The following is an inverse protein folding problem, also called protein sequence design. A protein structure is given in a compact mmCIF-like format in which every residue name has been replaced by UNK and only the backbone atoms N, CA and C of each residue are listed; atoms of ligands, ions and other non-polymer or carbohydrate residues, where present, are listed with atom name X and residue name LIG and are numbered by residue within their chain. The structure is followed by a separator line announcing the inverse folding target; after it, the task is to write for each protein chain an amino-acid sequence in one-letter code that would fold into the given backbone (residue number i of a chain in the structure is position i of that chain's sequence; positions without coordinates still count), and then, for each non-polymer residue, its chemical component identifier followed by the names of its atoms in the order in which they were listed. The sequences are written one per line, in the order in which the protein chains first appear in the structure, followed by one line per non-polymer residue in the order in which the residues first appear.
data_IF_607679996445
#
_entry.id   IF_607679996445
#
_cell.length_a   1.000
_cell.length_b   1.000
_cell.length_c   1.000
_cell.angle_alpha   90.00
_cell.angle_beta   90.00
_cell.angle_gamma   90.00
#
_symmetry.space_group_name_H-M   'P 1'
#
loop_
_entity.id
_entity.type
_entity.pdbx_description
1 polymer ?
#
# COMPACT_ATOMS: atom_id res chain seq x y z
N UNK A 1 15.45 -20.85 -17.27
CA UNK A 1 15.40 -19.50 -15.69
C UNK A 1 16.79 -20.98 -15.51
N UNK A 2 16.53 -22.39 -15.61
CA UNK A 2 17.93 -23.48 -15.24
C UNK A 2 18.81 -23.21 -16.35
N UNK A 3 18.94 -22.29 -17.34
CA UNK A 3 19.82 -22.10 -18.70
C UNK A 3 20.38 -20.42 -18.03
N UNK A 4 19.99 -19.55 -17.70
CA UNK A 4 20.51 -18.29 -17.00
C UNK A 4 20.77 -18.61 -15.64
N UNK A 5 21.44 -20.13 -15.00
CA UNK A 5 21.97 -20.04 -13.79
C UNK A 5 23.12 -19.38 -14.27
N UNK A 6 24.25 -20.14 -15.12
CA UNK A 6 25.93 -19.81 -15.52
C UNK A 6 25.76 -18.02 -15.16
N UNK A 7 24.71 -17.50 -15.77
CA UNK A 7 24.57 -15.98 -15.94
C UNK A 7 24.60 -15.18 -14.51
N UNK A 8 24.08 -15.72 -13.67
CA UNK A 8 23.30 -15.10 -12.60
C UNK A 8 24.62 -15.03 -11.38
N UNK A 9 25.14 -16.55 -11.94
CA UNK A 9 25.99 -16.87 -10.99
C UNK A 9 26.81 -15.98 -10.95
N UNK A 10 27.81 -15.79 -12.21
CA UNK A 10 28.62 -14.89 -12.74
C UNK A 10 28.33 -13.52 -12.59
N UNK A 11 27.44 -12.96 -12.84
CA UNK A 11 27.05 -11.50 -12.52
C UNK A 11 27.06 -10.98 -10.91
N UNK A 12 26.39 -11.90 -9.93
CA UNK A 12 26.30 -11.76 -8.49
C UNK A 12 27.65 -12.27 -8.00
N UNK A 13 28.85 -13.19 -8.30
CA UNK A 13 29.78 -14.02 -8.25
C UNK A 13 29.05 -14.84 -6.38
N UNK A 14 27.54 -15.35 -6.74
CA UNK A 14 27.44 -16.62 -6.20
C UNK A 14 27.33 -17.62 -6.73
N UNK A 15 27.06 -18.82 -6.11
CA UNK A 15 26.64 -20.06 -6.71
C UNK A 15 25.32 -20.93 -6.55
N UNK A 16 24.47 -20.96 -7.07
CA UNK A 16 23.28 -21.39 -6.52
C UNK A 16 23.43 -23.24 -6.87
N UNK A 17 22.47 -23.78 -5.74
CA UNK A 17 22.67 -24.96 -5.63
C UNK A 17 21.59 -25.62 -6.32
N UNK A 18 20.55 -24.89 -6.34
CA UNK A 18 18.99 -25.52 -6.29
C UNK A 18 17.89 -24.15 -6.93
N UNK A 19 17.18 -23.96 -7.71
CA UNK A 19 16.29 -22.79 -8.29
C UNK A 19 14.78 -23.84 -8.01
N UNK A 20 14.14 -23.16 -7.39
CA UNK A 20 12.60 -23.43 -7.12
C UNK A 20 11.53 -22.47 -7.53
N UNK A 21 10.60 -22.76 -8.18
CA UNK A 21 9.40 -21.69 -8.57
C UNK A 21 8.88 -21.19 -7.01
N UNK A 22 8.57 -20.10 -7.07
CA UNK A 22 7.76 -19.25 -6.23
C UNK A 22 7.03 -18.11 -6.25
N UNK A 23 5.78 -17.96 -6.31
CA UNK A 23 4.90 -16.94 -6.90
C UNK A 23 5.22 -16.32 -7.88
N UNK A 24 5.35 -15.00 -8.43
CA UNK A 24 6.40 -14.81 -9.32
C UNK A 24 7.54 -14.71 -9.35
N UNK A 25 8.44 -15.44 -8.77
CA UNK A 25 9.78 -15.39 -9.04
C UNK A 25 10.15 -16.67 -8.57
N UNK A 26 11.11 -16.74 -7.87
CA UNK A 26 12.37 -18.05 -7.58
C UNK A 26 13.11 -17.83 -6.67
N UNK A 27 13.02 -18.82 -5.63
CA UNK A 27 14.18 -18.93 -4.91
C UNK A 27 15.19 -19.86 -4.89
N UNK A 28 16.53 -19.23 -4.98
CA UNK A 28 17.64 -19.30 -5.03
C UNK A 28 18.34 -20.00 -3.92
N UNK A 29 18.44 -21.21 -3.72
CA UNK A 29 19.44 -21.99 -2.54
C UNK A 29 21.01 -21.42 -3.01
N UNK A 30 21.94 -20.55 -2.42
CA UNK A 30 22.79 -20.38 -2.82
C UNK A 30 24.45 -20.75 -1.86
N UNK A 31 25.40 -20.51 -2.29
CA UNK A 31 26.21 -20.92 -1.04
C UNK A 31 26.43 -19.12 -0.27
N UNK A 32 25.65 -18.38 -0.63
CA UNK A 32 25.39 -17.54 0.69
C UNK A 32 23.85 -16.91 1.07
N UNK A 33 23.25 -18.57 1.24
CA UNK A 33 22.17 -18.69 1.86
C UNK A 33 20.87 -18.08 0.99
N UNK A 34 19.98 -18.35 1.26
CA UNK A 34 18.67 -18.16 0.40
C UNK A 34 18.62 -17.29 -0.83
N UNK A 35 18.09 -16.81 -1.43
CA UNK A 35 18.21 -15.36 -2.29
C UNK A 35 16.44 -15.90 -3.53
N UNK A 36 15.94 -14.67 -3.56
CA UNK A 36 14.67 -14.31 -4.32
C UNK A 36 14.81 -13.50 -5.06
N UNK A 37 14.87 -14.43 -6.58
CA UNK A 37 14.77 -13.70 -7.90
C UNK A 37 13.50 -13.53 -8.60
N UNK A 38 13.52 -12.04 -8.69
CA UNK A 38 12.05 -11.61 -9.05
C UNK A 38 12.41 -10.92 -10.91
N UNK A 39 11.36 -10.94 -11.55
CA UNK A 39 11.25 -10.41 -13.02
C UNK A 39 10.88 -9.03 -12.37
N UNK A 40 11.06 -7.99 -12.92
CA UNK A 40 11.03 -6.36 -13.24
C UNK A 40 9.84 -6.42 -13.58
N UNK A 41 8.44 -5.36 -13.65
CA UNK A 41 7.65 -4.84 -14.51
C UNK A 41 8.03 -3.46 -15.20
N UNK A 42 8.70 -3.08 -14.00
CA UNK A 42 8.99 -1.25 -13.81
C UNK A 42 10.80 -1.07 -14.45
N UNK A 43 10.52 0.17 -14.73
CA UNK A 43 12.30 0.48 -15.41
C UNK A 43 13.23 0.44 -14.83
N UNK A 44 14.53 0.58 -15.06
CA UNK A 44 15.64 0.64 -14.65
C UNK A 44 16.09 1.89 -13.65
N UNK A 45 15.17 3.13 -14.00
CA UNK A 45 14.89 4.10 -12.86
C UNK A 45 13.84 3.87 -11.70
N UNK A 46 13.20 3.54 -12.15
CA UNK A 46 12.27 2.92 -11.19
C UNK A 46 13.37 1.57 -10.16
N UNK A 47 13.90 0.94 -10.66
CA UNK A 47 14.88 0.02 -10.22
C UNK A 47 15.99 0.94 -8.95
N UNK A 48 16.63 1.53 -9.77
CA UNK A 48 17.76 1.98 -9.04
C UNK A 48 17.26 3.03 -7.80
N UNK A 49 15.44 3.60 -8.32
CA UNK A 49 15.07 4.97 -6.98
C UNK A 49 14.62 3.81 -5.33
N UNK A 50 13.86 2.11 -6.01
CA UNK A 50 13.65 1.47 -4.70
C UNK A 50 15.25 1.01 -4.03
N UNK A 51 15.76 1.07 -4.64
CA UNK A 51 17.70 0.53 -4.00
C UNK A 51 18.05 1.47 -3.16
N UNK A 52 18.03 3.17 -4.07
CA UNK A 52 18.20 4.21 -3.16
C UNK A 52 17.09 4.55 -2.02
N UNK A 53 16.23 4.09 -1.76
CA UNK A 53 15.26 4.05 -1.04
C UNK A 53 15.81 2.90 -0.02
N UNK A 54 15.59 1.84 -0.13
CA UNK A 54 16.35 0.16 1.02
C UNK A 54 17.59 0.81 0.98
N UNK A 55 18.41 1.55 0.72
CA UNK A 55 20.00 1.77 1.26
C UNK A 55 19.89 2.58 2.08
N UNK A 56 19.09 3.83 2.24
CA UNK A 56 18.96 4.92 3.05
C UNK A 56 18.16 4.59 4.63
N UNK A 57 16.87 3.70 4.52
CA UNK A 57 16.33 2.96 4.99
C UNK A 57 17.17 1.90 6.09
N UNK A 58 17.95 1.48 5.50
CA UNK A 58 19.01 0.15 6.15
C UNK A 58 20.21 1.41 6.80
N UNK A 59 20.81 2.16 6.30
CA UNK A 59 21.35 3.38 6.96
C UNK A 59 20.91 3.97 8.10
N UNK A 60 19.48 4.15 8.17
CA UNK A 60 18.78 4.76 9.18
C UNK A 60 17.68 3.94 10.40
N UNK A 61 18.56 2.62 10.47
CA UNK A 61 18.49 1.30 11.36
C UNK A 61 17.53 0.70 10.98
N UNK A 62 16.56 1.28 9.52
CA UNK A 62 15.50 -0.32 9.50
C UNK A 62 16.10 -1.25 8.93
N UNK A 63 16.42 -2.33 9.32
CA UNK A 63 17.21 -3.68 8.50
C UNK A 63 16.70 -4.40 8.45
N UNK A 64 14.90 -4.73 8.63
CA UNK A 64 14.13 -5.51 8.61
C UNK A 64 13.12 -5.75 7.17
N UNK A 65 14.17 -5.58 5.85
CA UNK A 65 13.39 -5.18 4.90
C UNK A 65 14.43 -6.28 3.84
N UNK A 66 13.78 -6.38 3.14
CA UNK A 66 14.38 -7.24 1.63
C UNK A 66 15.37 -6.71 0.93
N UNK A 67 16.39 -6.82 1.27
CA UNK A 67 18.18 -5.49 0.25
C UNK A 67 17.90 -6.05 -0.80
N UNK A 68 18.38 -5.38 -1.36
CA UNK A 68 19.06 -5.95 -3.24
C UNK A 68 20.43 -6.68 -2.70
N UNK A 69 20.49 -7.59 -3.36
CA UNK A 69 21.55 -7.73 -4.04
C UNK A 69 22.05 -7.23 -4.97
N UNK A 70 23.46 -6.87 -4.86
CA UNK A 70 24.36 -5.98 -6.28
C UNK A 70 24.89 -7.02 -7.51
N UNK A 71 24.74 -7.15 -8.52
CA UNK A 71 25.81 -7.46 -9.28
C UNK A 71 27.64 -7.36 -8.89
N UNK A 72 28.55 -7.60 -9.53
CA UNK A 72 29.46 -7.78 -9.26
C UNK A 72 29.91 -6.40 -10.04
N UNK A 73 29.39 -5.56 -10.90
CA UNK A 73 29.02 -4.34 -11.41
C UNK A 73 28.85 -3.36 -11.11
N UNK A 74 27.92 -3.70 -9.67
CA UNK A 74 26.90 -2.56 -8.81
C UNK A 74 25.78 -2.25 -9.29
N UNK A 75 25.51 -3.27 -10.11
CA UNK A 75 23.91 -2.92 -10.49
C UNK A 75 22.91 -3.65 -9.49
N UNK A 76 21.55 -2.95 -9.21
CA UNK A 76 20.86 -3.65 -8.48
C UNK A 76 19.87 -5.04 -9.35
N UNK A 77 20.23 -4.96 -10.45
CA UNK A 77 19.22 -5.77 -11.56
C UNK A 77 20.78 -6.50 -12.33
N UNK A 78 19.90 -7.79 -13.40
CA UNK A 78 20.05 -8.15 -14.27
C UNK A 78 19.34 -8.13 -15.56
N UNK A 79 19.66 -8.04 -16.50
CA UNK A 79 18.82 -8.05 -17.62
C UNK A 79 19.38 -9.78 -17.98
N UNK A 80 17.84 -10.54 -18.49
CA UNK A 80 17.83 -11.81 -18.87
C UNK A 80 17.21 -11.89 -20.12
N UNK A 81 17.62 -12.04 -21.13
CA UNK A 81 16.91 -12.37 -22.05
C UNK A 81 15.70 -10.71 -23.08
N UNK A 82 16.41 -10.10 -22.22
CA UNK A 82 15.27 -8.74 -22.40
C UNK A 82 14.56 -8.19 -21.32
N UNK A 83 14.37 -9.19 -20.48
CA UNK A 83 14.16 -8.41 -19.16
C UNK A 83 14.40 -8.35 -18.15
N UNK A 84 14.59 -7.58 -17.33
CA UNK A 84 14.87 -7.07 -15.89
C UNK A 84 14.97 -8.02 -14.81
N UNK A 85 15.68 -8.15 -14.00
CA UNK A 85 15.50 -9.28 -12.66
C UNK A 85 15.95 -8.61 -11.66
N UNK A 86 15.49 -8.60 -10.30
CA UNK A 86 16.19 -8.53 -9.22
C UNK A 86 16.30 -9.57 -8.39
N UNK A 87 17.69 -9.60 -7.36
CA UNK A 87 17.63 -10.36 -6.51
C UNK A 87 17.75 -9.64 -5.13
N UNK A 88 16.67 -10.50 -4.21
CA UNK A 88 16.92 -9.83 -2.56
C UNK A 88 17.08 -11.64 -1.90
N UNK A 89 17.00 -10.57 -0.76
CA UNK A 89 17.40 -12.06 0.60
C UNK A 89 16.19 -12.24 0.51
N UNK A 90 16.03 -13.60 0.77
CA UNK A 90 15.00 -14.46 0.67
C UNK A 90 14.49 -14.32 2.49
N UNK A 91 13.26 -14.07 2.44
CA UNK A 91 13.00 -13.73 4.34
C UNK A 91 11.70 -15.21 4.34
N UNK A 92 12.27 -16.23 4.95
CA UNK A 92 11.29 -17.24 5.30
C UNK A 92 10.35 -16.78 7.09
N UNK A 93 9.64 -16.37 6.50
CA UNK A 93 8.60 -16.02 7.39
C UNK A 93 7.30 -16.22 6.74
N UNK A 94 6.33 -16.16 7.78
CA UNK A 94 4.72 -16.04 7.60
C UNK A 94 4.15 -14.67 7.01
N UNK A 95 3.03 -14.73 6.30
CA UNK A 95 2.05 -13.66 6.15
C UNK A 95 1.67 -13.23 7.26
N UNK A 96 1.73 -11.52 7.47
CA UNK A 96 1.17 -11.07 8.33
C UNK A 96 -0.77 -11.46 8.40
N UNK A 97 -1.18 -11.97 8.86
CA UNK A 97 -2.22 -12.07 9.35
C UNK A 97 -3.66 -10.88 9.34
N UNK A 98 -4.15 -9.69 9.13
CA UNK A 98 -5.06 -8.80 9.39
C UNK A 98 -6.04 -9.42 10.80
N UNK A 99 -6.71 -10.38 10.85
CA UNK A 99 -7.43 -11.07 11.67
C UNK A 99 -6.89 -10.97 13.15
N UNK A 100 -5.56 -11.36 12.82
CA UNK A 100 -4.59 -11.23 14.52
C UNK A 100 -4.35 -9.78 14.77
N UNK A 101 -5.10 -9.85 15.73
CA UNK A 101 -4.63 -8.47 16.34
C UNK A 101 -3.18 -8.27 16.77
N UNK A 102 -2.45 -9.14 17.73
CA UNK A 102 -1.02 -8.94 17.46
C UNK A 102 -0.45 -8.97 16.52
N UNK A 103 -0.35 -9.42 15.22
CA UNK A 103 0.27 -9.33 13.89
C UNK A 103 -0.18 -7.75 13.36
N UNK A 104 -1.61 -7.46 13.35
CA UNK A 104 -1.64 -6.23 13.20
C UNK A 104 -1.05 -5.12 13.63
N UNK A 105 -0.71 -5.36 15.29
CA UNK A 105 0.19 -4.55 16.10
C UNK A 105 1.67 -4.50 15.60
N UNK A 106 2.45 -5.70 15.24
CA UNK A 106 3.31 -5.24 14.88
C UNK A 106 3.89 -4.87 13.40
N UNK A 107 3.09 -5.42 12.70
CA UNK A 107 2.92 -4.55 11.14
C UNK A 107 2.69 -2.92 11.75
N UNK A 108 1.85 -2.35 12.46
CA UNK A 108 1.64 -1.03 12.59
C UNK A 108 3.20 -0.18 13.46
N UNK A 109 3.72 -1.15 14.31
CA UNK A 109 5.02 -0.82 14.18
C UNK A 109 6.21 -0.70 13.74
N UNK A 110 6.08 -1.47 12.74
CA UNK A 110 7.10 -2.15 11.62
C UNK A 110 6.90 -0.43 10.75
N UNK A 111 5.41 -0.46 10.61
CA UNK A 111 5.32 0.88 9.79
C UNK A 111 5.96 1.79 10.14
N UNK A 112 5.87 2.52 11.76
CA UNK A 112 6.26 3.30 12.31
C UNK A 112 7.79 3.37 12.70
N UNK A 113 8.25 2.23 12.39
CA UNK A 113 9.78 2.40 12.20
C UNK A 113 10.57 2.63 11.07
N UNK A 114 9.97 1.78 9.82
CA UNK A 114 9.91 1.81 8.60
C UNK A 114 9.65 4.01 7.97
N UNK A 115 9.07 4.54 8.39
CA UNK A 115 8.75 5.83 8.19
C UNK A 115 9.33 6.95 8.67
N UNK A 116 9.97 6.47 10.22
CA UNK A 116 10.75 7.52 11.10
C UNK A 116 12.17 7.16 10.35
N UNK A 117 12.71 5.91 9.69
CA UNK A 117 13.87 5.39 9.36
C UNK A 117 14.19 6.16 7.88
N UNK A 118 13.13 6.53 7.28
CA UNK A 118 12.63 7.21 5.25
C UNK A 118 12.89 8.39 5.84
N UNK A 119 12.98 9.33 6.91
CA UNK A 119 13.11 10.72 7.25
C UNK A 119 14.68 11.16 6.61
N UNK A 120 14.56 12.29 5.79
CA UNK A 120 15.93 12.99 5.15
C UNK A 120 16.13 12.33 4.21
N UNK A 121 15.34 11.42 3.15
CA UNK A 121 15.51 10.55 2.00
C UNK A 121 15.71 12.02 0.71
N UNK A 122 16.84 11.59 0.44
CA UNK A 122 17.28 12.05 -1.08
C UNK A 122 18.00 11.66 -2.13
N UNK A 123 17.15 11.25 -2.90
CA UNK A 123 17.86 10.24 -3.85
C UNK A 123 19.19 10.57 -4.63
N UNK A 124 19.71 9.70 -5.42
CA UNK A 124 21.19 9.78 -5.60
C UNK A 124 21.02 10.63 -6.87
N UNK A 125 21.95 11.78 -7.57
CA UNK A 125 21.13 12.84 -8.51
C UNK A 125 20.96 12.14 -9.69
N UNK A 126 19.82 12.69 -10.26
CA UNK A 126 19.59 12.11 -11.93
C UNK A 126 18.62 10.85 -11.47
N UNK A 127 18.03 10.17 -10.10
CA UNK A 127 16.71 9.58 -10.05
C UNK A 127 15.65 10.71 -9.63
N UNK A 128 15.00 9.88 -10.51
CA UNK A 128 13.63 10.73 -10.51
C UNK A 128 12.34 9.84 -8.93
N UNK A 129 12.17 10.82 -8.27
CA UNK A 129 11.27 10.63 -7.16
C UNK A 129 9.99 10.44 -7.35
N UNK A 130 9.41 9.66 -7.43
CA UNK A 130 8.04 9.68 -7.60
C UNK A 130 7.34 9.99 -6.44
N UNK A 131 6.30 11.04 -6.82
CA UNK A 131 5.62 11.52 -5.97
C UNK A 131 4.16 11.62 -6.13
N UNK A 132 2.93 10.96 -5.37
CA UNK A 132 1.58 11.28 -5.57
C UNK A 132 1.32 12.70 -4.16
N UNK A 133 2.45 13.13 -3.31
CA UNK A 133 2.29 14.46 -2.82
C UNK A 133 1.13 15.49 -3.31
N UNK A 134 0.82 16.06 -2.73
CA UNK A 134 -0.31 17.32 -2.62
C UNK A 134 -1.49 16.82 -3.74
N UNK A 135 -1.44 15.30 -4.44
CA UNK A 135 -2.23 14.97 -5.45
C UNK A 135 -4.00 14.25 -4.81
N UNK A 136 -3.84 14.15 -3.35
CA UNK A 136 -5.24 13.65 -2.50
C UNK A 136 -6.20 14.20 -3.16
N UNK A 137 -6.77 15.58 -2.65
CA UNK A 137 -7.78 16.39 -3.35
C UNK A 137 -8.05 16.15 -4.48
N UNK A 138 -8.11 16.46 -5.40
CA UNK A 138 -7.69 16.37 -6.96
C UNK A 138 -8.25 14.53 -7.23
N UNK A 139 -7.42 14.00 -6.80
CA UNK A 139 -7.80 12.12 -6.51
C UNK A 139 -8.94 12.17 -6.31
N UNK A 140 -9.57 12.16 -4.68
CA UNK A 140 -11.03 12.24 -4.58
C UNK A 140 -12.05 12.54 -5.26
N UNK A 141 -11.80 14.12 -6.06
CA UNK A 141 -12.75 14.74 -6.56
C UNK A 141 -12.55 14.00 -7.88
N UNK A 142 -11.90 13.59 -8.89
CA UNK A 142 -11.95 12.75 -9.93
C UNK A 142 -12.85 11.53 -9.39
N UNK A 143 -12.86 10.83 -8.16
CA UNK A 143 -13.43 9.75 -8.20
C UNK A 143 -15.13 10.13 -7.45
N UNK A 144 -15.33 11.48 -6.87
CA UNK A 144 -16.31 12.08 -6.30
C UNK A 144 -17.13 12.03 -8.04
N UNK A 145 -16.88 12.43 -8.98
CA UNK A 145 -17.11 12.81 -10.02
C UNK A 145 -17.49 11.74 -10.61
N UNK A 146 -16.93 10.65 -10.74
CA UNK A 146 -17.18 9.04 -11.16
C UNK A 146 -18.52 8.43 -10.56
N UNK A 147 -18.27 8.41 -9.21
CA UNK A 147 -19.42 8.40 -8.41
C UNK A 147 -20.70 9.10 -9.24
N UNK A 148 -20.64 10.38 -9.88
CA UNK A 148 -22.29 11.19 -10.21
C UNK A 148 -22.18 10.53 -11.37
N UNK A 149 -20.93 10.47 -12.36
CA UNK A 149 -21.20 10.29 -13.84
C UNK A 149 -21.73 8.89 -13.75
N UNK A 150 -21.37 7.81 -12.62
CA UNK A 150 -21.91 6.18 -12.37
C UNK A 150 -23.89 6.16 -12.34
N UNK A 151 -24.02 7.22 -10.97
CA UNK A 151 -25.20 7.44 -10.99
C UNK A 151 -26.40 8.19 -11.80
N UNK A 152 -25.91 8.55 -12.99
CA UNK A 152 -26.44 9.05 -13.85
C UNK A 152 -26.51 7.90 -15.08
N UNK A 153 -25.46 7.54 -15.85
CA UNK A 153 -25.79 5.85 -15.97
C UNK A 153 -26.49 4.75 -15.72
N UNK A 154 -26.51 4.75 -14.30
CA UNK A 154 -27.73 3.58 -13.57
C UNK A 154 -28.68 4.22 -13.73
N UNK A 155 -29.38 5.48 -13.41
CA UNK A 155 -30.86 6.07 -13.89
C UNK A 155 -31.19 5.74 -15.47
N UNK A 156 -30.37 6.07 -16.15
CA UNK A 156 -30.99 5.28 -17.52
C UNK A 156 -30.59 4.05 -18.07
N UNK A 157 -29.78 3.08 -17.61
CA UNK A 157 -29.65 1.66 -18.04
C UNK A 157 -30.83 0.16 -16.75
N UNK A 158 -30.84 1.10 -15.60
CA UNK A 158 -32.19 0.34 -15.17
C UNK A 158 -31.59 -1.00 -14.46
N UNK A 159 -30.51 -1.74 -15.03
CA UNK A 159 -29.92 -3.42 -14.71
C UNK A 159 -30.26 -3.43 -13.36
N UNK A 160 -30.27 -5.00 -12.62
CA UNK A 160 -30.15 -5.54 -11.50
C UNK A 160 -29.33 -4.81 -10.97
N UNK A 161 -28.06 -4.29 -11.41
CA UNK A 161 -27.00 -4.00 -10.63
C UNK A 161 -27.14 -2.39 -10.30
N UNK A 162 -28.08 -1.77 -11.59
CA UNK A 162 -28.15 -0.84 -10.83
C UNK A 162 -29.14 -0.07 -10.07
N UNK A 163 -30.18 -0.83 -10.34
CA UNK A 163 -31.11 -0.62 -8.64
C UNK A 163 -30.75 -0.86 -7.61
N UNK A 164 -29.53 -1.97 -7.20
CA UNK A 164 -28.95 -1.91 -6.08
C UNK A 164 -28.25 -0.60 -5.80
N UNK A 165 -27.53 -0.12 -6.35
CA UNK A 165 -26.31 1.05 -6.54
C UNK A 165 -27.45 2.17 -6.21
N UNK A 166 -28.24 2.25 -7.44
CA UNK A 166 -29.32 3.68 -6.87
C UNK A 166 -29.93 3.74 -5.77
N UNK A 167 -30.56 2.58 -4.90
CA UNK A 167 -30.87 2.46 -3.67
C UNK A 167 -29.51 3.16 -2.43
N UNK A 168 -28.35 2.69 -2.65
CA UNK A 168 -27.27 3.26 -1.59
C UNK A 168 -26.54 4.40 -2.21
N UNK A 169 -26.28 4.63 -3.85
CA UNK A 169 -25.26 5.52 -3.98
C UNK A 169 -25.75 7.44 -3.08
N UNK A 170 -26.80 7.33 -2.98
CA UNK A 170 -26.59 8.66 -2.34
C UNK A 170 -25.69 8.96 -0.68
N UNK A 171 -25.93 8.08 0.39
CA UNK A 171 -25.72 7.34 1.30
C UNK A 171 -23.44 7.77 1.24
N UNK A 172 -23.53 7.23 0.05
CA UNK A 172 -21.77 7.01 -0.46
C UNK A 172 -21.62 8.83 -1.13
N UNK A 173 -22.01 9.25 -1.55
CA UNK A 173 -22.63 10.48 -2.24
C UNK A 173 -21.86 11.43 -0.67
N UNK A 174 -22.75 11.60 0.17
CA UNK A 174 -22.66 12.22 1.32
C UNK A 174 -21.15 12.46 1.99
N UNK A 175 -21.03 10.87 2.31
CA UNK A 175 -19.57 10.17 2.89
C UNK A 175 -18.51 11.00 1.87
N UNK A 176 -18.62 11.10 0.48
CA UNK A 176 -17.52 11.36 0.10
C UNK A 176 -17.37 12.71 -0.13
N UNK A 177 -18.52 13.94 -0.48
CA UNK A 177 -18.02 15.19 -0.01
C UNK A 177 -18.37 15.47 1.76
N UNK A 178 -18.43 15.08 2.69
CA UNK A 178 -17.79 15.28 3.76
C UNK A 178 -16.56 15.33 3.63
N UNK A 179 -15.82 13.94 3.20
CA UNK A 179 -14.27 14.06 3.23
C UNK A 179 -13.74 15.06 2.36
N UNK A 180 -14.43 15.14 1.09
CA UNK A 180 -13.54 16.57 0.59
C UNK A 180 -13.88 17.58 1.70
N UNK A 181 -14.57 17.91 1.50
CA UNK A 181 -15.01 19.37 2.83
C UNK A 181 -13.63 19.36 3.58
N UNK A 182 -13.55 18.29 4.41
CA UNK A 182 -12.37 17.98 5.15
C UNK A 182 -10.67 18.48 5.09
N UNK A 183 -10.98 17.88 3.77
CA UNK A 183 -9.42 18.47 2.93
C UNK A 183 -9.18 20.22 2.05
N UNK A 184 -10.58 20.69 2.37
CA UNK A 184 -10.68 22.12 1.89
C UNK A 184 -9.76 23.01 2.82
N UNK A 185 -9.60 22.50 4.01
CA UNK A 185 -8.83 23.12 5.35
C UNK A 185 -7.66 23.18 5.29
N UNK A 186 -6.83 23.74 6.16
CA UNK A 186 -5.43 24.25 6.39
C UNK A 186 -4.26 23.20 6.45
N UNK A 187 -4.90 22.40 6.90
CA UNK A 187 -4.09 20.84 7.44
C UNK A 187 -3.24 20.04 6.34
N UNK A 188 -3.99 19.89 5.58
CA UNK A 188 -3.42 18.83 4.22
C UNK A 188 -2.70 19.81 3.54
N UNK A 189 -2.91 21.05 3.50
CA UNK A 189 -1.49 21.74 2.48
C UNK A 189 -0.33 22.54 3.99
N UNK A 190 -0.59 22.21 5.28
CA UNK A 190 0.69 22.13 5.82
C UNK A 190 1.22 20.69 6.11
N UNK A 191 0.34 19.58 5.79
CA UNK A 191 0.75 18.77 6.10
C UNK A 191 1.88 17.98 4.65
N UNK A 192 1.66 18.95 3.60
CA UNK A 192 2.30 18.50 2.27
C UNK A 192 3.68 19.30 2.44
N UNK A 193 3.62 20.13 3.04
CA UNK A 193 4.88 20.93 2.97
C UNK A 193 5.48 20.68 3.83
N UNK A 194 5.12 20.49 5.39
CA UNK A 194 6.20 19.18 6.00
C UNK A 194 6.34 18.17 5.86
N UNK A 195 5.87 17.18 4.86
CA UNK A 195 6.57 16.21 4.39
C UNK A 195 7.55 16.15 3.32
N UNK A 196 7.28 16.89 2.58
CA UNK A 196 7.86 17.72 1.47
C UNK A 196 9.51 17.93 1.94
N UNK A 197 9.08 18.82 3.26
CA UNK A 197 10.64 19.23 3.73
C UNK A 197 11.20 18.14 4.82
N UNK A 198 10.53 17.07 5.22
CA UNK A 198 10.85 15.89 5.97
C UNK A 198 11.18 15.01 5.46
N UNK A 199 11.37 14.95 3.69
CA UNK A 199 11.72 13.68 2.82
C UNK A 199 11.36 12.06 3.53
N UNK A 200 10.27 12.15 3.03
CA UNK A 200 9.68 10.87 3.74
C UNK A 200 8.97 9.87 2.19
N UNK A 201 9.65 8.55 2.80
CA UNK A 201 8.67 7.41 1.82
C UNK A 201 7.94 6.57 2.26
N UNK A 202 6.78 6.86 1.64
CA UNK A 202 6.07 5.41 1.97
C UNK A 202 5.82 4.54 1.21
N UNK A 203 5.74 2.91 1.56
CA UNK A 203 5.59 1.56 0.85
C UNK A 203 4.69 1.95 -0.12
N UNK A 204 3.57 2.14 0.20
CA UNK A 204 2.37 2.95 -0.64
C UNK A 204 1.71 1.30 -1.09
N UNK A 205 1.90 0.19 -1.03
CA UNK A 205 1.42 -1.13 -0.92
C UNK A 205 1.52 -1.58 0.42
N UNK A 206 1.04 -1.33 1.22
CA UNK A 206 1.37 -1.97 2.59
C UNK A 206 0.24 -2.92 2.86
N UNK A 207 0.55 -4.42 2.00
CA UNK A 207 -0.61 -5.49 1.93
C UNK A 207 0.12 -6.87 3.11
N UNK A 208 -0.87 -7.50 2.94
CA UNK A 208 -0.08 -8.89 3.96
C UNK A 208 0.76 -9.52 3.36
N UNK A 209 1.35 -9.71 2.05
CA UNK A 209 1.70 -10.12 1.51
C UNK A 209 3.23 -9.60 1.53
N UNK A 210 3.03 -8.28 1.41
CA UNK A 210 4.51 -7.74 1.97
C UNK A 210 5.27 -7.31 3.39
N UNK A 211 4.11 -7.86 4.21
CA UNK A 211 4.32 -7.81 5.69
C UNK A 211 4.94 -9.05 5.90
N UNK A 212 5.69 -9.59 6.43
CA UNK A 212 6.45 -10.95 7.16
C UNK A 212 6.84 -10.89 8.60
N UNK A 213 6.53 -12.12 9.20
CA UNK A 213 6.37 -11.83 10.30
C UNK A 213 7.14 -13.27 10.84
N UNK A 214 8.59 -13.33 11.30
CA UNK A 214 9.80 -14.17 11.62
C UNK A 214 10.04 -14.19 12.82
N UNK A 215 9.65 -15.02 13.26
CA UNK A 215 9.68 -14.97 15.35
C UNK A 215 9.08 -13.80 15.58
N UNK A 216 10.37 -13.24 16.72
CA UNK A 216 9.66 -11.35 16.76
C UNK A 216 9.99 -10.51 16.47
N UNK A 217 10.70 -11.09 14.52
CA UNK A 217 11.23 -9.46 13.71
C UNK A 217 9.73 -9.40 12.64
N UNK A 218 9.72 -8.31 12.54
CA UNK A 218 8.66 -8.14 11.61
C UNK A 218 9.47 -7.20 10.22
N UNK A 219 9.22 -8.08 9.04
CA UNK A 219 9.96 -7.67 7.56
C UNK A 219 8.97 -7.41 6.70
N UNK A 220 9.29 -5.34 6.10
CA UNK A 220 8.73 -5.42 5.18
C UNK A 220 9.33 -5.92 3.89
N UNK A 221 8.63 -5.97 2.56
CA UNK A 221 9.10 -5.95 1.92
C UNK A 221 8.38 -5.89 0.40
N UNK A 222 8.62 -5.92 -0.96
CA UNK A 222 7.87 -5.41 -1.78
C UNK A 222 7.66 -3.77 -1.86
N UNK A 223 9.23 -3.12 -2.04
CA UNK A 223 8.77 -1.79 -2.06
C UNK A 223 8.70 -1.37 -3.78
N UNK A 224 7.65 -1.84 -4.56
CA UNK A 224 8.07 -1.30 -5.64
C UNK A 224 6.88 -0.53 -5.89
N UNK A 225 6.16 0.11 -5.34
CA UNK A 225 5.32 0.86 -4.91
C UNK A 225 5.69 2.26 -4.44
N UNK A 226 6.89 2.07 -3.57
CA UNK A 226 7.37 2.89 -2.39
C UNK A 226 7.39 4.27 -3.56
N UNK A 227 7.18 5.58 -2.61
CA UNK A 227 7.81 6.63 -3.15
C UNK A 227 7.51 7.54 -2.13
N UNK A 228 7.76 8.82 -2.58
CA UNK A 228 7.01 10.33 -1.78
C UNK A 228 5.54 10.38 -1.29
N UNK A 229 5.08 10.45 -0.47
CA UNK A 229 3.35 10.50 0.15
C UNK A 229 3.86 11.02 1.64
N UNK A 230 2.44 11.34 2.31
CA UNK A 230 1.97 11.31 3.34
C UNK A 230 2.17 9.89 4.40
N UNK A 231 2.77 10.01 5.37
CA UNK A 231 2.91 8.82 6.21
C UNK A 231 1.68 7.76 6.38
N UNK A 232 0.32 9.09 6.53
CA UNK A 232 -0.42 8.82 7.25
C UNK A 232 -1.88 7.71 5.76
N UNK A 233 -0.48 7.93 4.57
CA UNK A 233 -1.64 6.68 3.55
C UNK A 233 -1.53 5.30 3.87
N UNK A 234 -0.09 4.69 4.48
CA UNK A 234 0.45 3.31 4.52
C UNK A 234 -0.77 3.35 5.82
N UNK A 235 -0.89 3.67 6.78
CA UNK A 235 -1.78 3.69 8.18
C UNK A 235 -3.00 3.68 7.92
N UNK A 236 -4.16 4.66 6.78
CA UNK A 236 -4.86 4.39 6.51
C UNK A 236 -4.89 3.09 6.09
N UNK A 237 -4.30 2.70 5.31
CA UNK A 237 -4.66 1.53 4.46
C UNK A 237 -4.65 0.26 5.37
N UNK A 238 -3.76 0.70 6.06
CA UNK A 238 -3.40 -0.80 7.51
C UNK A 238 -4.56 -1.06 8.08
N UNK A 239 -4.91 0.45 8.65
CA UNK A 239 -6.32 0.76 9.45
C UNK A 239 -7.74 0.16 8.86
N UNK A 240 -7.75 0.37 7.46
CA UNK A 240 -9.00 -0.14 6.40
C UNK A 240 -9.09 -1.32 6.31
N UNK A 241 -7.95 -2.15 6.16
CA UNK A 241 -7.52 -3.74 5.70
C UNK A 241 -8.05 -4.23 7.19
N UNK A 242 -7.28 -4.09 8.51
CA UNK A 242 -7.96 -4.29 9.42
C UNK A 242 -9.92 -4.05 9.80
N UNK A 243 -9.91 -2.91 9.58
CA UNK A 243 -11.55 -2.87 9.78
C UNK A 243 -12.54 -3.82 9.27
N UNK A 244 -12.13 -4.17 8.46
CA UNK A 244 -13.03 -5.30 7.30
C UNK A 244 -12.95 -6.48 8.00
N UNK A 245 -12.04 -6.67 8.94
CA UNK A 245 -11.72 -8.16 9.57
C UNK A 245 -12.46 -8.15 10.80
N UNK A 246 -13.07 -7.10 11.55
CA UNK A 246 -13.64 -6.57 12.75
C UNK A 246 -14.52 -5.88 12.68
N UNK A 247 -15.72 -5.50 11.57
CA UNK A 247 -16.75 -4.76 12.07
C UNK A 247 -16.39 -3.81 12.34
N UNK A 248 -14.94 -2.74 11.54
CA UNK A 248 -14.98 -1.67 11.95
C UNK A 248 -15.24 -0.87 13.60
N UNK A 249 -15.09 -2.09 14.31
CA UNK A 249 -13.96 -1.91 15.55
C UNK A 249 -13.30 -0.68 16.10
N UNK A 250 -13.72 0.59 16.78
CA UNK A 250 -13.09 1.46 17.02
C UNK A 250 -11.34 0.88 18.07
N UNK A 251 -12.17 0.01 19.19
CA UNK A 251 -11.14 -0.44 20.14
C UNK A 251 -9.66 -0.89 18.98
N UNK A 252 -10.25 -1.32 18.06
CA UNK A 252 -8.84 -2.25 17.42
C UNK A 252 -7.82 -1.43 16.85
N UNK A 253 -8.70 -0.18 15.99
CA UNK A 253 -8.20 0.84 15.19
C UNK A 253 -7.31 1.65 16.15
N UNK A 254 -8.05 1.99 17.21
CA UNK A 254 -7.07 2.52 18.78
C UNK A 254 -5.97 1.89 18.94
N UNK A 255 -6.10 0.38 19.06
CA UNK A 255 -4.67 -0.09 19.31
C UNK A 255 -3.50 -0.38 18.19
N UNK A 256 -3.69 0.16 16.77
CA UNK A 256 -3.35 -0.25 15.91
C UNK A 256 -2.50 1.40 15.78
N UNK A 257 -3.29 2.73 16.20
CA UNK A 257 -2.89 3.83 16.23
C UNK A 257 -1.92 4.19 17.19
N UNK A 258 -2.47 3.48 18.11
CA UNK A 258 -1.63 3.83 19.59
C UNK A 258 -0.07 2.81 19.54
N UNK A 259 -0.13 1.87 18.89
CA UNK A 259 1.17 1.15 18.48
C UNK A 259 2.22 1.86 17.18
N UNK A 260 1.43 2.72 16.53
CA UNK A 260 2.38 2.91 15.45
C UNK A 260 2.59 4.48 16.09
N UNK A 261 1.44 5.17 17.12
CA UNK A 261 1.72 6.82 17.77
C UNK A 261 3.49 6.49 18.30
N UNK A 262 3.45 5.06 19.10
CA UNK A 262 5.01 5.32 20.12
C UNK A 262 5.93 5.31 19.33
N UNK A 263 6.28 5.81 18.46
CA UNK A 263 7.94 5.56 17.47
C UNK A 263 7.56 6.71 16.86
N UNK A 264 6.80 7.59 16.28
CA UNK A 264 5.89 8.49 15.48
C UNK A 264 4.57 8.77 16.00
N UNK A 265 4.50 10.08 16.63
CA UNK A 265 3.15 10.52 17.00
C UNK A 265 2.91 11.04 16.07
N UNK A 266 1.01 11.27 15.42
CA UNK A 266 0.26 11.87 15.29
C UNK A 266 -0.27 13.34 15.41
N UNK A 267 0.61 14.05 14.84
CA UNK A 267 0.17 15.25 14.57
C UNK A 267 -1.59 15.55 14.69
N UNK A 268 -2.11 16.70 14.86
CA UNK A 268 -3.57 17.55 14.58
C UNK A 268 -3.78 17.59 13.22
N UNK A 269 -2.99 17.76 12.07
CA UNK A 269 -3.17 18.02 10.83
C UNK A 269 -2.83 16.58 9.84
N UNK A 270 -2.69 15.83 10.52
CA UNK A 270 -2.58 14.10 10.33
C UNK A 270 -3.59 13.78 10.88
N UNK A 271 -4.34 13.81 11.88
CA UNK A 271 -5.65 13.20 12.44
C UNK A 271 -6.80 13.83 11.45
N UNK A 272 -6.55 15.17 10.90
CA UNK A 272 -7.50 15.22 10.18
C UNK A 272 -8.09 15.14 8.35
N UNK A 273 -6.61 14.70 8.43
CA UNK A 273 -6.25 14.49 6.94
C UNK A 273 -6.59 12.64 6.98
N UNK A 274 -6.24 12.17 8.16
CA UNK A 274 -6.60 10.55 8.43
C UNK A 274 -8.21 10.72 8.60
N UNK A 275 -8.80 11.00 8.96
CA UNK A 275 -10.25 11.23 8.86
C UNK A 275 -11.11 11.43 7.55
N UNK A 276 -10.37 12.39 6.95
CA UNK A 276 -10.89 12.74 5.33
C UNK A 276 -10.34 11.22 4.29
N UNK A 277 -9.77 10.39 4.90
CA UNK A 277 -9.33 9.54 3.72
C UNK A 277 -9.95 8.26 4.79
N UNK A 278 -10.21 8.08 5.65
CA UNK A 278 -11.01 6.76 6.30
C UNK A 278 -12.62 7.13 5.67
N UNK A 279 -13.06 8.59 5.75
CA UNK A 279 -14.32 8.38 5.78
C UNK A 279 -14.81 8.32 3.96
N UNK A 280 -13.86 8.79 3.07
CA UNK A 280 -14.14 7.90 1.64
C UNK A 280 -14.52 7.56 1.54
N UNK A 281 -15.97 6.93 0.42
CA UNK A 281 -16.06 5.52 -0.32
C UNK A 281 -15.36 4.79 -0.74
N UNK A 282 -13.93 4.79 -0.96
CA UNK A 282 -13.15 4.40 -1.50
C UNK A 282 -13.41 2.34 -2.10
N UNK A 283 -14.13 2.02 -1.30
CA UNK A 283 -14.47 0.49 -1.78
C UNK A 283 -15.90 0.44 -2.29
N UNK A 284 -16.84 1.52 -2.43
CA UNK A 284 -17.70 1.46 -2.88
C UNK A 284 -17.44 2.38 -4.29
N UNK A 285 -16.18 3.26 -4.45
CA UNK A 285 -15.96 4.03 -5.89
C UNK A 285 -15.38 2.40 -6.36
N UNK A 286 -14.12 1.97 -5.63
CA UNK A 286 -13.54 0.81 -6.71
C UNK A 286 -14.46 -0.19 -7.33
N UNK A 287 -15.51 -0.91 -6.34
CA UNK A 287 -16.92 -1.78 -7.39
C UNK A 287 -17.42 -1.20 -8.74
N UNK A 288 -18.03 -0.45 -7.65
CA UNK A 288 -19.10 0.25 -9.02
C UNK A 288 -18.26 0.89 -10.10
N UNK A 289 -17.04 1.38 -9.91
CA UNK A 289 -16.38 1.98 -11.39
C UNK A 289 -15.25 0.36 -12.16
N UNK A 290 -15.20 -0.80 -11.29
CA UNK A 290 -14.59 -2.05 -12.17
C UNK A 290 -16.25 -2.03 -12.85
N UNK A 291 -17.25 -2.69 -12.00
CA UNK A 291 -18.68 -2.69 -12.77
C UNK A 291 -18.71 -1.94 -14.21
N UNK A 292 -18.62 -0.45 -14.00
CA UNK A 292 -19.08 0.19 -15.30
C UNK A 292 -17.90 0.17 -16.46
N UNK A 293 -16.77 -0.05 -15.95
CA UNK A 293 -15.81 -0.07 -16.74
C UNK A 293 -15.56 -1.71 -17.55
N UNK A 294 -16.35 -2.90 -17.20
CA UNK A 294 -16.28 -3.93 -17.41
C UNK A 294 -16.95 -4.85 -18.83
N UNK A 295 -16.60 -5.61 -19.69
CA UNK A 295 -17.29 -6.20 -20.16
C UNK A 295 -18.37 -6.87 -19.68
N UNK A 296 -19.70 -6.59 -19.58
CA UNK A 296 -20.71 -6.76 -19.12
C UNK A 296 -21.47 -8.03 -18.50
N UNK A 297 -20.81 -8.97 -19.63
CA UNK A 297 -21.38 -10.45 -19.91
C UNK A 297 -21.25 -11.53 -18.78
N UNK A 298 -19.88 -11.58 -18.18
CA UNK A 298 -19.71 -12.64 -17.44
C UNK A 298 -19.85 -12.40 -15.45
N UNK A 299 -19.65 -10.89 -15.81
CA UNK A 299 -19.01 -10.09 -14.77
C UNK A 299 -20.14 -9.18 -13.69
N UNK A 300 -21.20 -9.67 -13.73
CA UNK A 300 -22.25 -8.93 -13.49
C UNK A 300 -22.70 -10.03 -11.89
N UNK A 301 -22.55 -10.70 -11.79
CA UNK A 301 -22.50 -11.39 -10.36
C UNK A 301 -21.87 -10.86 -9.40
N UNK A 302 -21.11 -10.96 -9.62
CA UNK A 302 -19.30 -10.92 -8.73
C UNK A 302 -20.04 -10.02 -8.40
N UNK A 303 -19.79 -8.67 -9.13
CA UNK A 303 -20.03 -7.48 -8.78
C UNK A 303 -21.03 -7.22 -7.84
N UNK A 304 -22.14 -7.06 -8.09
CA UNK A 304 -23.62 -7.49 -7.68
C UNK A 304 -22.78 -8.06 -5.75
N UNK A 305 -22.82 -8.93 -5.97
CA UNK A 305 -22.22 -9.62 -4.65
C UNK A 305 -21.15 -8.59 -3.68
N UNK A 306 -20.39 -8.04 -4.48
CA UNK A 306 -18.96 -7.27 -4.24
C UNK A 306 -19.90 -6.14 -3.48
N UNK A 307 -20.63 -5.29 -4.42
CA UNK A 307 -21.23 -4.67 -3.93
C UNK A 307 -22.57 -4.83 -2.37
N UNK A 308 -22.65 -5.54 -2.50
CA UNK A 308 -23.47 -5.93 -1.10
C UNK A 308 -23.01 -6.27 -0.51
N UNK A 309 -21.64 -6.48 -0.30
CA UNK A 309 -20.43 -6.45 0.49
C UNK A 309 -19.92 -5.12 1.08
N UNK A 310 -19.82 -4.06 0.65
CA UNK A 310 -20.22 -3.01 0.69
C UNK A 310 -21.19 -2.27 1.71
N UNK A 311 -22.34 -2.26 1.22
CA UNK A 311 -23.71 -1.86 1.68
C UNK A 311 -23.74 -2.52 3.33
N UNK A 312 -22.99 -4.12 3.23
CA UNK A 312 -23.57 -4.36 4.47
C UNK A 312 -22.38 -3.98 5.85
N UNK A 313 -21.05 -3.17 4.93
CA UNK A 313 -20.32 -2.88 5.88
C UNK A 313 -20.53 -1.25 6.35
N UNK A 314 -21.74 -0.81 5.80
CA UNK A 314 -21.85 0.72 6.11
C UNK A 314 -21.95 1.71 6.97
N UNK A 315 -23.16 0.70 7.70
CA UNK A 315 -23.64 0.67 9.17
C UNK A 315 -22.34 0.68 10.37
N UNK A 316 -21.61 -0.23 10.01
CA UNK A 316 -20.34 0.18 11.10
C UNK A 316 -19.30 0.85 10.65
N UNK A 317 -19.21 0.85 9.59
CA UNK A 317 -18.53 2.16 8.85
C UNK A 317 -18.45 3.45 9.41
N UNK A 318 -19.87 4.08 9.63
CA UNK A 318 -20.76 5.28 9.77
C UNK A 318 -20.73 5.31 11.31
N UNK A 319 -20.38 4.33 11.93
CA UNK A 319 -20.59 4.24 13.66
C UNK A 319 -19.32 4.73 14.18
N UNK A 320 -17.95 3.71 13.02
CA UNK A 320 -16.85 4.28 13.15
C UNK A 320 -16.60 5.38 13.09
N UNK A 321 -16.57 6.27 12.22
CA UNK A 321 -16.56 7.58 11.83
C UNK A 321 -16.81 8.41 12.70
N UNK A 322 -18.26 7.99 13.44
CA UNK A 322 -18.92 9.04 14.52
C UNK A 322 -18.17 8.91 15.97
N UNK A 323 -17.18 7.98 16.00
CA UNK A 323 -16.68 7.20 17.21
C UNK A 323 -15.07 7.82 17.12
N UNK A 324 -14.83 8.40 15.97
CA UNK A 324 -13.38 8.27 15.49
C UNK A 324 -12.22 9.64 16.46
N UNK A 325 -12.81 10.46 16.58
CA UNK A 325 -12.14 11.00 17.90
C UNK A 325 -12.08 10.65 19.09
N UNK A 326 -12.49 9.83 19.78
CA UNK A 326 -11.82 8.61 20.46
C UNK A 326 -11.13 7.94 20.50
N UNK A 327 -10.76 7.61 19.25
CA UNK A 327 -9.46 6.99 18.81
C UNK A 327 -7.99 7.46 19.77
N UNK A 328 -8.06 8.12 19.47
CA UNK A 328 -6.58 9.22 20.49
C UNK A 328 -6.18 9.46 21.77
#
# INVERSE_FOLDING_TARGET
MLEARELIEAAYGIRISSIKPNRAGYILDTDKGKKYLRPCQYSESRINFVQCAKEHLIANGFTTLDAYLLTLGGKPYIDIDGRLYTITTYIDGRECEFSDDNDTIRAAVALSAMHKASKGFKPKSGVLVPSDLGKLPDNLSRRYDEIIRMRRKAERERNAFDYIYLDCVDKFIEMAEESLALLEGLEYPRLVKKTLMEGVICHHDYSYQNILMKGNSTYVIGFDACMEELRIYDLVNLIRRKMRKCDWDPQKAAMIIKAYSKIEPLSRDEKVVMKAMLLFPQKFWRVANRYYNSRRSWAQRNFTHMLEGVIAEYTHHIKFMKEYDKLF
#
